data_IF_226043338144
#
_entry.id   IF_226043338144
#
_cell.length_a   1.000
_cell.length_b   1.000
_cell.length_c   1.000
_cell.angle_alpha   90.00
_cell.angle_beta   90.00
_cell.angle_gamma   90.00
#
_symmetry.space_group_name_H-M   'P 1'
#
loop_
_entity.id
_entity.type
_entity.pdbx_description
1 polymer ?
#
# COMPACT_ATOMS: atom_id res chain seq x y z
N UNK A 1 -31.02 -44.35 -15.22
CA UNK A 1 -32.29 -43.62 -15.84
C UNK A 1 -32.15 -42.45 -14.32
N UNK A 2 -32.54 -41.11 -14.33
CA UNK A 2 -32.95 -40.17 -13.29
C UNK A 2 -32.45 -39.39 -13.82
N UNK A 3 -33.12 -37.99 -14.45
CA UNK A 3 -32.64 -36.78 -14.94
C UNK A 3 -33.20 -36.04 -14.17
N UNK A 4 -32.65 -34.62 -13.75
CA UNK A 4 -33.35 -33.85 -12.78
C UNK A 4 -32.19 -33.01 -12.73
N UNK A 5 -31.84 -31.38 -12.26
CA UNK A 5 -32.78 -30.42 -12.94
C UNK A 5 -32.21 -29.02 -13.16
N UNK A 6 -31.51 -28.57 -14.06
CA UNK A 6 -31.02 -26.83 -14.02
C UNK A 6 -32.03 -26.14 -13.71
N UNK A 7 -31.90 -25.23 -12.42
CA UNK A 7 -32.32 -23.77 -12.24
C UNK A 7 -31.16 -23.10 -12.53
N UNK A 8 -31.89 -22.06 -13.80
CA UNK A 8 -31.30 -20.88 -14.39
C UNK A 8 -31.88 -19.68 -13.06
N UNK A 9 -30.94 -18.94 -12.45
CA UNK A 9 -31.43 -17.58 -11.18
C UNK A 9 -31.14 -16.40 -12.36
N UNK A 10 -31.66 -16.27 -13.47
CA UNK A 10 -31.50 -14.74 -14.27
C UNK A 10 -31.83 -13.32 -12.63
N UNK A 11 -31.07 -12.64 -12.20
CA UNK A 11 -31.08 -11.47 -11.91
C UNK A 11 -30.97 -10.66 -12.38
N UNK A 12 -31.82 -9.76 -13.16
CA UNK A 12 -31.81 -8.39 -13.87
C UNK A 12 -31.60 -7.71 -12.84
N UNK A 13 -30.38 -6.46 -13.32
CA UNK A 13 -29.81 -5.18 -12.49
C UNK A 13 -30.56 -4.33 -13.55
N UNK A 14 -31.48 -3.53 -12.95
CA UNK A 14 -32.10 -2.27 -13.49
C UNK A 14 -31.02 -0.87 -12.89
N UNK A 15 -30.44 -0.91 -13.99
CA UNK A 15 -29.61 0.87 -13.53
C UNK A 15 -30.14 1.93 -13.91
N UNK A 16 -30.90 2.51 -12.84
CA UNK A 16 -31.11 3.85 -12.63
C UNK A 16 -30.40 4.83 -12.55
N UNK A 17 -30.55 5.82 -13.72
CA UNK A 17 -30.14 6.88 -14.53
C UNK A 17 -31.01 7.65 -13.25
N UNK A 18 -30.10 8.67 -12.44
CA UNK A 18 -30.48 9.98 -12.36
C UNK A 18 -29.84 10.75 -12.58
N UNK A 19 -30.78 11.75 -13.91
CA UNK A 19 -29.94 13.17 -14.33
C UNK A 19 -30.74 14.17 -13.47
N UNK A 20 -29.41 14.80 -12.77
CA UNK A 20 -29.85 16.34 -11.80
C UNK A 20 -29.32 17.14 -12.53
N UNK A 21 -30.08 17.83 -13.15
CA UNK A 21 -30.50 19.07 -13.87
C UNK A 21 -30.08 20.43 -12.56
N UNK A 22 -29.27 21.07 -12.35
CA UNK A 22 -28.37 22.34 -11.55
C UNK A 22 -28.61 23.13 -12.38
N UNK A 23 -29.56 24.57 -12.22
CA UNK A 23 -29.87 25.70 -12.66
C UNK A 23 -28.63 26.77 -12.36
N UNK A 24 -27.99 27.53 -13.05
CA UNK A 24 -26.94 28.03 -13.16
C UNK A 24 -27.79 29.68 -12.72
N UNK A 25 -27.70 29.96 -11.62
CA UNK A 25 -27.96 31.39 -11.06
C UNK A 25 -26.82 32.33 -11.38
N UNK A 26 -26.85 33.23 -12.07
CA UNK A 26 -26.18 34.71 -12.89
C UNK A 26 -26.68 35.76 -11.54
N UNK A 27 -25.60 36.01 -10.71
CA UNK A 27 -25.62 37.20 -9.89
C UNK A 27 -24.81 38.40 -10.85
N UNK A 28 -25.48 39.17 -11.34
CA UNK A 28 -25.13 40.75 -11.62
C UNK A 28 -24.66 41.44 -10.18
N UNK A 29 -23.76 42.18 -9.96
CA UNK A 29 -23.52 43.15 -8.78
C UNK A 29 -22.43 44.01 -9.38
N UNK A 30 -22.49 45.28 -10.21
CA UNK A 30 -22.54 46.62 -9.71
C UNK A 30 -20.82 46.67 -9.09
N UNK A 31 -20.31 48.19 -10.12
CA UNK A 31 -19.49 48.65 -9.17
C UNK A 31 -19.97 50.20 -8.74
N UNK A 32 -18.79 50.35 -8.05
CA UNK A 32 -19.08 51.93 -7.65
C UNK A 32 -17.70 52.53 -7.99
N UNK A 33 -17.63 54.55 -8.17
CA UNK A 33 -16.78 54.84 -8.89
C UNK A 33 -16.03 55.60 -7.59
N UNK A 34 -15.02 55.94 -8.56
CA UNK A 34 -13.52 56.73 -7.95
C UNK A 34 -14.01 57.92 -6.69
N UNK A 35 -12.87 58.36 -6.69
CA UNK A 35 -12.36 59.19 -6.83
C UNK A 35 -10.67 59.28 -7.13
N UNK A 36 -10.22 60.26 -7.65
CA UNK A 36 -9.37 60.56 -8.14
C UNK A 36 -8.38 61.55 -7.01
N UNK A 37 -7.01 61.15 -6.68
CA UNK A 37 -6.29 61.88 -6.07
C UNK A 37 -4.79 61.81 -6.69
N UNK A 38 -4.54 63.12 -6.83
CA UNK A 38 -3.47 63.18 -8.03
C UNK A 38 -2.21 63.32 -7.01
N UNK A 39 -0.90 62.68 -6.86
CA UNK A 39 0.04 63.07 -6.41
C UNK A 39 1.63 62.76 -7.42
N UNK A 40 1.92 63.91 -8.44
CA UNK A 40 3.43 63.75 -9.14
C UNK A 40 4.01 63.58 -7.93
N UNK A 41 5.08 62.57 -8.40
CA UNK A 41 6.59 63.19 -8.64
C UNK A 41 7.42 61.29 -8.58
N UNK A 42 8.28 61.95 -9.90
CA UNK A 42 9.67 61.11 -9.59
C UNK A 42 9.87 60.10 -10.51
N UNK A 43 10.20 60.15 -11.76
CA UNK A 43 11.17 59.07 -12.52
C UNK A 43 12.32 58.94 -11.98
N UNK A 44 12.70 57.76 -11.41
CA UNK A 44 14.14 57.35 -11.23
C UNK A 44 13.88 56.08 -12.02
N UNK A 45 15.07 56.28 -13.28
CA UNK A 45 15.81 55.24 -14.02
C UNK A 45 15.99 53.63 -13.19
N UNK A 46 15.22 52.86 -12.89
CA UNK A 46 15.67 51.69 -12.74
C UNK A 46 15.48 50.30 -13.88
N UNK A 47 16.68 50.30 -14.47
CA UNK A 47 16.86 49.02 -15.29
C UNK A 47 15.95 48.28 -15.30
N UNK A 48 14.93 47.22 -15.82
CA UNK A 48 14.09 46.14 -15.80
C UNK A 48 14.84 44.98 -15.55
N UNK A 49 15.42 44.37 -14.41
CA UNK A 49 15.60 43.41 -14.47
C UNK A 49 15.16 42.56 -15.04
N UNK A 50 16.05 41.87 -15.69
CA UNK A 50 15.57 40.29 -16.42
C UNK A 50 15.07 39.53 -15.47
N UNK A 51 13.49 39.01 -15.14
CA UNK A 51 13.06 38.17 -14.42
C UNK A 51 12.98 37.13 -15.40
N UNK A 52 14.12 36.17 -15.33
CA UNK A 52 14.63 34.91 -16.09
C UNK A 52 13.22 33.98 -15.66
N UNK A 53 12.44 33.85 -17.22
CA UNK A 53 11.20 33.14 -17.05
C UNK A 53 11.49 32.19 -16.40
N UNK A 54 10.66 31.61 -15.49
CA UNK A 54 11.37 30.14 -14.81
C UNK A 54 11.04 29.31 -16.00
N UNK A 55 12.10 28.53 -16.23
CA UNK A 55 12.18 27.61 -17.49
C UNK A 55 10.73 26.54 -17.22
N UNK A 56 9.11 26.81 -17.96
CA UNK A 56 8.45 25.73 -17.62
C UNK A 56 8.56 24.10 -17.98
N UNK A 57 8.54 23.57 -16.60
CA UNK A 57 8.98 22.44 -16.29
C UNK A 57 7.96 21.45 -17.42
N UNK A 58 8.44 20.44 -17.62
CA UNK A 58 8.07 19.60 -19.12
C UNK A 58 6.82 18.60 -18.76
N UNK A 59 6.85 18.72 -17.78
CA UNK A 59 5.49 17.97 -16.54
C UNK A 59 5.27 18.68 -15.45
N UNK A 60 4.01 18.47 -15.07
CA UNK A 60 3.20 18.97 -13.86
C UNK A 60 2.55 17.89 -13.27
N UNK A 61 2.99 18.05 -11.83
CA UNK A 61 2.16 16.56 -11.12
C UNK A 61 1.29 17.40 -9.77
N UNK A 62 -0.03 16.93 -9.48
CA UNK A 62 -0.84 17.02 -8.60
C UNK A 62 -1.44 16.15 -7.61
N UNK A 63 -1.10 16.01 -6.23
CA UNK A 63 -1.47 15.55 -5.10
C UNK A 63 -2.10 16.32 -4.30
N UNK A 64 -3.87 15.01 -4.00
CA UNK A 64 -4.80 15.37 -3.46
C UNK A 64 -5.02 15.03 -2.49
N UNK A 65 -4.99 14.63 -1.09
CA UNK A 65 -4.96 13.83 -0.13
C UNK A 65 -6.37 13.74 0.78
N UNK A 66 -7.36 13.98 0.35
CA UNK A 66 -8.58 13.73 1.09
C UNK A 66 -9.64 13.54 0.57
N UNK A 67 -10.48 12.75 0.77
CA UNK A 67 -10.43 11.62 1.51
C UNK A 67 -9.35 10.63 1.64
N UNK A 68 -8.95 10.21 0.11
CA UNK A 68 -8.21 8.99 -0.40
C UNK A 68 -7.36 10.26 -1.60
N UNK A 69 -5.72 9.69 -1.77
CA UNK A 69 -5.37 10.08 -2.45
C UNK A 69 -5.05 10.13 -3.97
N UNK A 70 -5.37 11.05 -4.65
CA UNK A 70 -5.42 11.22 -5.82
C UNK A 70 -4.01 11.90 -6.40
N UNK A 71 -3.97 11.19 -7.59
CA UNK A 71 -2.75 11.62 -8.40
C UNK A 71 -3.10 12.13 -9.73
N UNK A 72 -2.95 13.51 -10.29
CA UNK A 72 -2.93 13.71 -11.64
C UNK A 72 -1.53 14.34 -12.35
N UNK A 73 -1.41 13.78 -13.35
CA UNK A 73 0.53 13.75 -14.24
C UNK A 73 -0.04 14.12 -15.34
N UNK A 74 0.56 14.99 -16.15
CA UNK A 74 0.95 15.80 -17.15
C UNK A 74 2.20 16.01 -17.82
N UNK A 75 3.04 14.93 -18.19
CA UNK A 75 4.60 14.75 -18.80
C UNK A 75 4.69 14.63 -20.23
N UNK A 76 5.05 16.07 -20.89
CA UNK A 76 5.44 16.19 -22.51
C UNK A 76 6.82 15.82 -22.60
N UNK A 77 7.15 14.63 -22.77
CA UNK A 77 8.73 14.25 -23.45
C UNK A 77 9.44 14.48 -22.15
N UNK A 78 9.20 14.04 -21.13
CA UNK A 78 9.63 14.28 -19.81
C UNK A 78 10.61 13.30 -19.47
N UNK A 79 11.66 13.15 -18.83
CA UNK A 79 12.84 12.50 -18.47
C UNK A 79 11.76 11.53 -16.96
N UNK A 80 11.87 9.93 -17.31
CA UNK A 80 10.91 9.59 -15.65
C UNK A 80 11.63 9.36 -14.31
N UNK A 81 13.13 9.79 -14.83
CA UNK A 81 13.88 10.03 -13.54
C UNK A 81 13.24 11.37 -12.85
N UNK A 82 12.98 12.56 -13.43
CA UNK A 82 12.60 13.87 -12.91
C UNK A 82 11.01 13.51 -12.79
N UNK A 83 10.11 13.17 -13.32
CA UNK A 83 8.46 12.60 -12.99
C UNK A 83 8.57 12.01 -11.94
N UNK A 84 9.40 10.78 -12.03
CA UNK A 84 9.32 9.73 -10.59
C UNK A 84 10.10 10.67 -9.03
N UNK A 85 11.08 11.59 -9.36
CA UNK A 85 11.49 12.32 -8.16
C UNK A 85 10.47 13.66 -7.56
N UNK A 86 10.12 13.72 -8.41
CA UNK A 86 8.98 15.29 -8.02
C UNK A 86 7.62 14.69 -7.43
N UNK A 87 7.31 13.51 -7.71
CA UNK A 87 6.24 12.55 -7.40
C UNK A 87 6.68 12.00 -5.74
N UNK A 88 7.89 11.34 -5.71
CA UNK A 88 8.39 10.86 -4.52
C UNK A 88 8.55 12.11 -3.53
N UNK A 89 9.14 13.39 -3.64
CA UNK A 89 8.83 14.30 -2.98
C UNK A 89 7.31 14.71 -2.34
N UNK A 90 6.24 14.36 -3.40
CA UNK A 90 4.37 15.16 -3.23
C UNK A 90 4.67 14.22 -2.40
N UNK A 91 4.61 12.63 -2.33
CA UNK A 91 3.97 11.27 -1.79
C UNK A 91 4.95 11.71 -0.26
N UNK A 92 5.75 11.87 -0.59
CA UNK A 92 6.90 11.71 0.94
C UNK A 92 7.51 10.05 1.03
N UNK A 93 7.36 9.48 -0.47
CA UNK A 93 7.43 7.92 -0.51
C UNK A 93 8.79 7.67 -1.43
N UNK A 94 9.95 7.25 -1.43
CA UNK A 94 10.86 7.33 -2.71
C UNK A 94 10.38 6.09 -3.55
N UNK A 95 10.69 6.57 -4.52
CA UNK A 95 10.21 5.66 -5.93
C UNK A 95 11.74 5.33 -6.46
N UNK A 96 11.77 4.55 -6.45
CA UNK A 96 13.02 3.30 -7.33
C UNK A 96 12.55 2.85 -8.78
N UNK A 97 13.71 3.41 -9.08
CA UNK A 97 13.45 3.11 -11.23
C UNK A 97 14.35 2.44 -11.33
N UNK A 98 13.74 1.38 -12.28
CA UNK A 98 14.92 0.24 -12.82
C UNK A 98 15.89 1.06 -13.69
N UNK A 99 17.59 0.59 -13.68
CA UNK A 99 18.46 0.84 -14.61
C UNK A 99 17.72 2.11 -16.05
N UNK A 100 16.75 0.66 -16.83
CA UNK A 100 16.27 1.08 -18.07
C UNK A 100 15.08 2.78 -18.19
N UNK A 101 14.55 2.53 -17.18
CA UNK A 101 13.51 3.22 -17.19
C UNK A 101 14.03 5.31 -16.70
N UNK A 102 15.21 4.88 -15.90
CA UNK A 102 16.02 6.41 -15.36
C UNK A 102 16.14 7.17 -16.52
N UNK A 103 16.38 7.03 -17.85
CA UNK A 103 16.80 7.82 -19.36
C UNK A 103 15.32 7.74 -19.89
N UNK A 104 14.61 7.15 -19.62
CA UNK A 104 13.54 6.74 -20.58
C UNK A 104 12.61 8.55 -20.59
N UNK A 105 12.19 8.54 -21.99
CA UNK A 105 11.57 10.32 -21.79
C UNK A 105 10.21 9.72 -22.40
N UNK A 106 8.87 10.26 -21.41
CA UNK A 106 7.98 10.23 -21.19
C UNK A 106 6.66 11.12 -21.83
N UNK A 107 6.17 10.24 -22.24
CA UNK A 107 4.13 11.44 -22.59
C UNK A 107 3.15 10.82 -21.56
N UNK A 108 2.63 11.20 -20.70
CA UNK A 108 2.00 10.29 -20.12
C UNK A 108 1.04 11.55 -19.73
N UNK A 109 -0.55 11.50 -19.47
CA UNK A 109 -1.74 12.64 -18.99
C UNK A 109 -2.63 11.49 -18.02
N UNK A 110 -2.69 11.80 -17.10
CA UNK A 110 -3.61 11.40 -16.37
C UNK A 110 -4.47 11.76 -15.13
N UNK A 111 -5.53 12.04 -14.70
CA UNK A 111 -5.96 13.17 -13.52
C UNK A 111 -7.01 11.99 -12.91
N UNK A 112 -6.64 12.53 -11.64
CA UNK A 112 -7.26 12.31 -10.49
C UNK A 112 -7.45 10.47 -9.90
N UNK A 113 -6.17 9.61 -10.28
CA UNK A 113 -6.50 8.09 -10.07
C UNK A 113 -5.82 7.89 -8.33
N UNK A 114 -5.65 6.79 -8.05
CA UNK A 114 -5.70 6.44 -6.91
C UNK A 114 -4.12 6.30 -7.06
N UNK A 115 -3.38 5.63 -5.89
CA UNK A 115 -2.22 5.93 -6.32
C UNK A 115 -2.09 4.35 -7.09
N UNK A 116 -1.85 3.00 -6.91
CA UNK A 116 -2.01 1.78 -7.59
C UNK A 116 -2.24 2.15 -9.13
N UNK A 117 -3.57 2.54 -9.53
CA UNK A 117 -3.70 2.88 -11.07
C UNK A 117 -2.96 3.61 -11.83
N UNK A 118 -2.40 4.91 -10.66
CA UNK A 118 -1.62 5.88 -11.47
C UNK A 118 0.03 5.10 -11.52
N UNK A 119 -0.02 4.49 -10.73
CA UNK A 119 1.57 4.14 -11.05
C UNK A 119 2.02 2.90 -12.22
N UNK A 120 0.41 1.80 -12.22
CA UNK A 120 0.22 1.07 -13.59
C UNK A 120 0.78 1.89 -14.76
N UNK A 121 -0.39 2.88 -15.26
CA UNK A 121 0.05 3.87 -16.13
C UNK A 121 1.44 4.33 -16.50
N UNK A 122 2.35 4.40 -15.03
CA UNK A 122 3.68 4.77 -15.19
C UNK A 122 4.90 3.70 -15.98
N UNK A 123 4.35 2.29 -15.12
CA UNK A 123 5.72 1.42 -15.65
C UNK A 123 4.94 0.10 -15.67
N UNK A 124 5.12 -0.98 -16.66
CA UNK A 124 4.45 -2.35 -16.65
C UNK A 124 4.67 -3.11 -15.80
N UNK A 125 5.97 -3.29 -14.99
CA UNK A 125 6.16 -3.35 -13.67
C UNK A 125 6.49 -2.94 -12.58
N UNK A 126 4.59 -2.86 -11.81
CA UNK A 126 5.19 -2.02 -10.28
C UNK A 126 5.12 -2.83 -8.90
N UNK A 127 5.73 -2.74 -7.93
CA UNK A 127 6.22 -3.27 -6.49
C UNK A 127 5.72 -2.05 -5.75
N UNK A 128 4.90 -2.32 -4.87
CA UNK A 128 4.51 -1.50 -3.59
C UNK A 128 4.97 -1.80 -2.47
N UNK A 129 5.51 -1.32 -1.79
CA UNK A 129 5.84 -1.85 -0.10
C UNK A 129 4.90 -1.20 0.88
N UNK A 130 4.12 -1.61 1.52
CA UNK A 130 3.12 -1.20 2.67
C UNK A 130 3.46 -1.16 3.92
N UNK A 131 3.51 -0.54 5.38
CA UNK A 131 2.79 -0.98 6.00
C UNK A 131 1.85 -0.94 6.45
N UNK A 132 0.93 -1.75 6.94
CA UNK A 132 -0.33 -2.03 7.67
C UNK A 132 -0.34 -2.06 9.21
N UNK A 133 -1.34 -1.06 9.60
CA UNK A 133 -1.05 -1.27 11.03
C UNK A 133 -2.68 -1.69 10.94
N UNK A 134 -2.79 -2.87 12.11
CA UNK A 134 -3.48 -3.42 12.30
C UNK A 134 -4.70 -3.18 13.43
N UNK A 135 -4.34 -2.45 14.18
CA UNK A 135 -5.25 -1.88 15.14
C UNK A 135 -6.24 -0.25 14.75
N UNK A 136 -5.12 0.70 14.07
CA UNK A 136 -5.59 1.89 13.80
C UNK A 136 -6.81 1.71 12.63
N UNK A 137 -6.99 0.63 11.93
CA UNK A 137 -7.82 0.92 11.03
C UNK A 137 -7.60 1.82 9.88
N UNK A 138 -6.68 2.44 10.03
CA UNK A 138 -5.73 3.47 9.11
C UNK A 138 -5.48 2.72 7.39
N UNK A 139 -5.54 2.92 6.53
CA UNK A 139 -5.33 2.55 5.17
C UNK A 139 -3.40 2.05 5.44
N UNK A 140 -3.70 1.67 4.41
CA UNK A 140 -1.92 1.00 4.11
C UNK A 140 -1.35 2.30 3.72
N UNK A 141 -0.23 2.25 4.26
CA UNK A 141 1.26 3.45 4.66
C UNK A 141 1.91 2.87 3.30
N UNK A 142 2.20 3.59 2.43
CA UNK A 142 3.58 3.25 1.26
C UNK A 142 4.87 3.85 2.23
N UNK A 143 5.67 2.51 1.84
CA UNK A 143 7.02 2.59 2.16
C UNK A 143 7.54 3.03 1.16
N UNK A 144 7.59 2.57 -0.04
CA UNK A 144 8.77 2.31 -0.93
C UNK A 144 7.82 1.83 -2.56
N UNK A 145 8.37 2.45 -3.05
CA UNK A 145 7.24 2.50 -4.99
C UNK A 145 8.98 1.72 -5.65
N UNK A 146 8.59 0.87 -6.57
CA UNK A 146 9.41 0.48 -7.80
C UNK A 146 8.67 0.34 -9.14
N UNK A 147 9.33 1.18 -9.83
CA UNK A 147 8.90 1.50 -11.15
C UNK A 147 10.05 0.74 -12.07
N UNK A 148 9.92 -0.59 -12.54
CA UNK A 148 10.71 -1.41 -13.05
C UNK A 148 10.33 -1.75 -15.06
N UNK A 149 11.35 -2.13 -15.38
CA UNK A 149 10.81 -2.94 -16.65
C UNK A 149 10.35 -4.27 -16.69
N UNK A 150 9.67 -4.95 -17.88
CA UNK A 150 9.54 -6.31 -17.67
C UNK A 150 10.42 -7.36 -17.63
N UNK A 151 11.80 -6.82 -17.90
CA UNK A 151 13.03 -7.91 -17.68
C UNK A 151 13.45 -8.04 -16.50
N UNK A 152 12.81 -6.79 -15.08
CA UNK A 152 13.56 -6.98 -14.10
C UNK A 152 12.71 -7.67 -13.34
N UNK A 153 13.51 -8.63 -12.17
CA UNK A 153 12.46 -9.47 -11.14
C UNK A 153 11.74 -8.35 -10.05
N UNK A 154 11.98 -8.90 -9.18
CA UNK A 154 10.84 -8.26 -7.82
C UNK A 154 12.48 -7.77 -7.18
N UNK A 155 11.98 -6.23 -6.53
CA UNK A 155 13.46 -6.02 -5.77
C UNK A 155 13.50 -6.84 -4.65
N UNK A 156 14.88 -6.20 -4.16
CA UNK A 156 15.22 -6.91 -2.91
C UNK A 156 14.97 -6.32 -1.63
N UNK A 157 14.37 -7.14 -0.74
CA UNK A 157 13.75 -7.58 0.56
C UNK A 157 14.23 -5.85 1.45
N UNK A 158 15.45 -6.28 0.99
CA UNK A 158 16.20 -4.80 2.06
C UNK A 158 15.85 -3.43 1.98
N UNK A 159 15.59 -2.74 0.94
CA UNK A 159 15.28 -1.35 0.31
C UNK A 159 14.44 -0.83 1.41
N UNK A 160 13.51 -1.19 2.00
CA UNK A 160 12.91 -0.82 2.92
C UNK A 160 13.07 -0.40 4.58
N UNK A 161 13.06 -2.06 4.81
CA UNK A 161 12.84 -2.47 5.86
C UNK A 161 14.09 -2.74 6.72
N UNK A 162 14.99 -1.88 6.30
CA UNK A 162 16.06 -2.08 6.90
C UNK A 162 16.52 -0.50 7.80
N UNK A 163 15.46 -0.63 8.64
CA UNK A 163 15.25 0.64 9.76
C UNK A 163 15.58 -0.12 10.94
N UNK A 164 16.66 -0.35 11.15
CA UNK A 164 17.50 -0.95 12.55
C UNK A 164 16.51 -1.89 12.81
N UNK A 165 17.00 -3.06 12.92
CA UNK A 165 17.73 -3.79 14.14
C UNK A 165 18.33 -5.60 13.33
N UNK A 166 19.12 -5.48 13.90
CA UNK A 166 19.43 -7.32 13.68
C UNK A 166 18.19 -8.23 13.67
N UNK A 167 18.14 -8.73 12.42
CA UNK A 167 17.68 -10.07 12.11
C UNK A 167 17.97 -11.07 12.73
N UNK A 168 17.83 -12.26 13.72
CA UNK A 168 18.45 -13.58 13.66
C UNK A 168 17.49 -14.20 12.60
N UNK A 169 18.32 -14.43 12.09
CA UNK A 169 18.13 -15.28 11.03
C UNK A 169 17.79 -16.86 11.66
N UNK A 170 16.81 -17.28 12.11
CA UNK A 170 16.84 -18.59 12.58
C UNK A 170 16.58 -19.18 10.61
N UNK A 171 17.37 -19.86 10.83
CA UNK A 171 17.75 -21.16 9.81
C UNK A 171 16.74 -22.31 10.40
N UNK A 172 15.43 -21.85 9.86
CA UNK A 172 14.43 -23.19 10.28
C UNK A 172 14.68 -23.98 9.34
N UNK A 173 15.06 -25.45 9.62
CA UNK A 173 14.71 -26.74 8.90
C UNK A 173 13.64 -26.73 8.68
N UNK A 174 13.23 -26.73 7.05
CA UNK A 174 12.18 -26.76 6.51
C UNK A 174 12.50 -28.47 6.53
N UNK A 175 11.51 -29.26 7.48
CA UNK A 175 10.97 -30.58 7.46
C UNK A 175 9.83 -30.43 6.35
N UNK A 176 9.89 -31.36 4.88
CA UNK A 176 9.15 -31.05 4.47
C UNK A 176 7.21 -31.90 4.92
N UNK A 177 6.55 -31.29 4.73
CA UNK A 177 5.36 -31.42 5.05
C UNK A 177 5.06 -33.35 4.73
N UNK A 178 5.24 -34.18 5.77
CA UNK A 178 4.63 -34.92 5.53
C UNK A 178 3.30 -34.76 5.40
N UNK A 179 2.24 -35.62 4.68
CA UNK A 179 0.73 -35.55 4.77
C UNK A 179 0.65 -36.31 6.02
N UNK A 180 -0.03 -36.89 6.87
CA UNK A 180 -0.31 -37.53 7.61
C UNK A 180 -0.91 -38.88 6.95
N UNK A 181 -0.52 -40.00 7.17
CA UNK A 181 -0.56 -41.07 6.34
C UNK A 181 -1.34 -41.74 6.97
N UNK A 182 -1.98 -41.99 8.64
CA UNK A 182 -3.01 -42.32 9.03
C UNK A 182 -3.71 -41.77 10.10
N UNK A 183 -5.16 -42.19 10.06
CA UNK A 183 -6.15 -41.31 11.09
C UNK A 183 -5.72 -41.11 12.14
N UNK A 184 -4.92 -42.00 13.28
CA UNK A 184 -4.36 -41.68 14.69
C UNK A 184 -3.43 -40.22 14.63
N UNK A 185 -2.72 -40.36 13.18
CA UNK A 185 -1.88 -39.54 13.28
C UNK A 185 -2.95 -37.66 13.14
N UNK A 186 -3.96 -37.97 11.95
CA UNK A 186 -4.84 -36.54 12.41
C UNK A 186 -5.03 -36.20 13.29
N UNK A 187 -5.68 -37.18 14.21
CA UNK A 187 -6.19 -36.94 15.65
C UNK A 187 -5.46 -36.57 16.87
N UNK A 188 -3.65 -36.89 16.64
CA UNK A 188 -2.49 -36.20 17.44
C UNK A 188 -2.23 -34.53 16.76
N UNK A 189 -2.66 -34.69 15.56
CA UNK A 189 -2.22 -33.20 14.83
C UNK A 189 -4.00 -32.44 14.99
N UNK A 190 -4.68 -32.77 15.65
CA UNK A 190 -5.82 -32.27 16.02
C UNK A 190 -5.77 -31.67 17.24
N UNK A 191 -5.35 -32.29 18.15
CA UNK A 191 -5.18 -32.15 19.84
C UNK A 191 -3.93 -31.03 20.03
N UNK A 192 -3.15 -30.82 19.08
CA UNK A 192 -1.82 -29.71 19.14
C UNK A 192 -2.33 -28.25 19.78
N UNK A 193 -1.72 -27.88 20.84
CA UNK A 193 -2.33 -26.45 21.47
C UNK A 193 -2.13 -25.64 20.16
N UNK A 194 -0.73 -25.59 19.16
CA UNK A 194 -0.86 -24.97 18.32
C UNK A 194 -0.79 -25.30 16.95
N UNK A 195 -1.46 -25.03 15.99
CA UNK A 195 -1.40 -25.66 14.47
C UNK A 195 -1.08 -24.48 13.56
N UNK A 196 -0.78 -24.23 12.64
CA UNK A 196 -0.33 -23.16 11.59
C UNK A 196 -0.46 -23.73 10.25
N UNK A 197 -0.64 -23.52 9.04
CA UNK A 197 -1.08 -24.00 8.11
C UNK A 197 -1.08 -22.87 6.72
N UNK A 198 0.27 -22.53 6.08
CA UNK A 198 -0.16 -22.05 4.81
C UNK A 198 -0.28 -22.72 3.74
N UNK A 199 -1.37 -22.33 3.13
CA UNK A 199 -1.25 -23.13 1.53
C UNK A 199 -2.29 -22.38 0.75
N UNK A 200 -1.58 -22.19 -0.82
CA UNK A 200 -3.20 -21.16 -1.65
C UNK A 200 -3.06 -19.91 -1.49
N UNK A 201 -1.62 -19.40 -0.82
CA UNK A 201 -1.98 -18.16 -0.14
C UNK A 201 -2.67 -17.59 1.13
N UNK A 202 -3.75 -18.81 1.70
CA UNK A 202 -4.43 -18.42 2.66
C UNK A 202 -4.15 -19.18 4.06
N UNK A 203 -3.52 -18.74 4.73
CA UNK A 203 -3.00 -19.25 6.33
C UNK A 203 -4.49 -19.79 7.28
N UNK A 204 -4.11 -20.50 7.92
CA UNK A 204 -5.05 -21.46 9.02
C UNK A 204 -4.31 -21.19 10.66
N UNK A 205 -4.40 -20.32 11.64
CA UNK A 205 -4.18 -20.57 12.64
C UNK A 205 -5.39 -21.38 13.58
N UNK A 206 -4.47 -22.21 14.26
CA UNK A 206 -5.67 -22.92 15.50
C UNK A 206 -5.10 -22.68 16.93
N UNK A 207 -4.79 -21.74 17.66
CA UNK A 207 -3.72 -21.53 18.93
C UNK A 207 -4.92 -21.82 20.21
N UNK A 208 -4.86 -22.38 21.37
CA UNK A 208 -5.69 -23.03 22.38
C UNK A 208 -4.25 -22.64 23.36
N UNK A 209 -4.85 -21.06 24.20
CA UNK A 209 -4.26 -20.63 25.13
C UNK A 209 -2.86 -20.61 24.59
N UNK A 210 -2.19 -19.66 24.03
CA UNK A 210 -1.06 -19.31 23.62
C UNK A 210 -0.78 -18.25 23.48
N UNK A 211 0.66 -17.84 23.69
CA UNK A 211 1.34 -16.38 23.65
C UNK A 211 1.27 -16.05 22.12
N UNK A 212 0.80 -14.82 22.25
CA UNK A 212 0.40 -14.12 20.60
C UNK A 212 2.10 -14.16 19.74
N UNK A 213 3.18 -13.84 21.22
CA UNK A 213 4.35 -13.71 20.28
C UNK A 213 4.85 -15.48 19.64
N UNK A 214 4.75 -16.24 20.43
CA UNK A 214 4.62 -17.61 20.04
C UNK A 214 3.96 -17.90 18.47
N UNK A 215 2.27 -17.47 18.95
CA UNK A 215 1.60 -17.76 17.96
C UNK A 215 2.88 -17.44 15.89
N UNK A 216 2.86 -15.47 16.78
CA UNK A 216 3.83 -14.86 15.25
C UNK A 216 5.01 -15.27 15.12
N UNK A 217 6.03 -15.60 15.85
CA UNK A 217 6.93 -16.76 15.76
C UNK A 217 6.61 -17.66 14.60
N UNK A 218 5.63 -18.72 15.08
CA UNK A 218 5.10 -20.08 14.33
C UNK A 218 4.63 -19.63 12.51
N UNK A 219 4.20 -18.07 12.48
CA UNK A 219 3.20 -17.67 11.39
C UNK A 219 4.62 -17.12 10.72
N UNK A 220 5.36 -16.47 10.92
CA UNK A 220 6.84 -16.28 10.65
C UNK A 220 7.48 -17.23 9.69
N UNK A 221 7.78 -18.57 10.38
CA UNK A 221 8.48 -20.07 9.86
C UNK A 221 7.68 -20.15 8.87
N UNK A 222 6.54 -20.89 8.70
CA UNK A 222 5.47 -20.80 7.76
C UNK A 222 5.80 -20.06 6.26
N UNK A 223 5.40 -18.79 6.57
CA UNK A 223 5.73 -17.94 5.68
C UNK A 223 7.16 -18.14 5.21
N UNK A 224 8.01 -18.24 5.71
CA UNK A 224 9.50 -17.68 5.63
C UNK A 224 10.31 -16.36 5.94
N UNK A 225 9.17 -15.58 6.47
CA UNK A 225 9.55 -13.91 7.12
C UNK A 225 9.78 -14.04 7.84
N UNK A 226 10.50 -12.94 8.25
CA UNK A 226 11.21 -12.27 9.39
C UNK A 226 10.29 -11.95 10.72
N UNK A 227 10.34 -12.73 11.90
CA UNK A 227 9.34 -11.69 12.84
C UNK A 227 9.98 -10.91 13.87
N UNK A 228 9.89 -9.71 14.25
CA UNK A 228 9.82 -9.24 15.29
C UNK A 228 9.34 -8.11 16.49
N UNK A 229 9.56 -9.07 17.42
CA UNK A 229 9.01 -8.57 18.68
C UNK A 229 9.60 -8.06 19.80
N UNK A 230 8.99 -6.30 19.49
CA UNK A 230 9.59 -5.62 20.38
C UNK A 230 9.49 -5.41 22.12
N UNK A 231 7.89 -6.12 22.14
CA UNK A 231 7.48 -6.09 23.67
C UNK A 231 7.75 -7.39 24.19
N UNK A 232 9.03 -6.87 25.11
CA UNK A 232 9.80 -8.19 25.87
C UNK A 232 8.68 -8.91 26.62
N UNK A 233 7.40 -7.97 27.65
CA UNK A 233 6.34 -8.36 28.29
C UNK A 233 5.13 -9.17 27.84
N UNK A 234 5.21 -9.54 26.42
CA UNK A 234 3.78 -9.80 25.60
C UNK A 234 3.33 -11.20 26.84
N UNK A 235 2.83 -11.08 27.50
CA UNK A 235 2.31 -12.09 28.50
C UNK A 235 0.76 -12.18 27.77
N UNK A 236 0.53 -11.68 26.86
CA UNK A 236 -1.08 -11.74 26.19
C UNK A 236 -1.30 -13.47 25.55
N UNK A 237 -1.74 -14.07 26.47
CA UNK A 237 -2.50 -14.97 25.45
C UNK A 237 -3.49 -15.24 24.69
N UNK A 238 -3.73 -16.33 24.02
CA UNK A 238 -4.70 -16.01 22.60
C UNK A 238 -5.35 -17.49 22.71
N UNK A 239 -7.02 -17.17 22.68
CA UNK A 239 -7.43 -18.37 22.15
C UNK A 239 -8.27 -18.20 20.52
N UNK A 240 -7.80 -18.70 19.64
CA UNK A 240 -8.02 -18.26 18.49
C UNK A 240 -7.91 -19.97 16.90
N UNK A 241 -9.51 -19.81 16.50
CA UNK A 241 -9.52 -20.56 15.62
C UNK A 241 -10.31 -19.57 14.11
N UNK A 242 -8.93 -19.55 13.05
CA UNK A 242 -8.71 -18.82 11.92
C UNK A 242 -8.85 -20.30 10.65
N UNK A 243 -9.10 -19.71 10.15
CA UNK A 243 -9.24 -21.04 8.54
C UNK A 243 -9.35 -20.29 7.56
N UNK A 244 -8.44 -20.24 7.20
CA UNK A 244 -7.87 -19.71 5.37
C UNK A 244 -8.44 -18.41 4.88
N UNK A 245 -7.75 -17.90 5.51
CA UNK A 245 -7.40 -16.23 5.44
C UNK A 245 -6.52 -15.71 4.65
N UNK A 246 -6.49 -14.42 4.09
CA UNK A 246 -5.10 -13.75 3.98
C UNK A 246 -4.81 -13.74 5.34
N UNK A 247 -3.25 -13.69 4.52
CA UNK A 247 -2.50 -13.02 6.34
C UNK A 247 -2.76 -11.88 6.56
N UNK A 248 -2.89 -11.15 6.30
CA UNK A 248 -3.38 -9.89 6.73
C UNK A 248 -4.48 -9.62 7.59
N UNK A 249 -5.69 -10.35 7.37
CA UNK A 249 -6.63 -10.81 8.08
C UNK A 249 -6.42 -11.74 9.31
N UNK A 250 -5.51 -12.71 8.85
CA UNK A 250 -5.30 -13.37 10.16
C UNK A 250 -4.47 -12.24 11.27
N UNK A 251 -3.61 -12.00 10.91
CA UNK A 251 -2.67 -11.00 11.74
C UNK A 251 -3.49 -10.14 13.20
N UNK A 252 -4.67 -9.13 11.90
CA UNK A 252 -5.89 -8.35 12.60
C UNK A 252 -6.57 -8.78 13.23
N UNK A 253 -6.72 -10.36 12.92
CA UNK A 253 -7.75 -10.58 14.39
C UNK A 253 -6.56 -11.11 14.97
N UNK A 254 -5.62 -11.37 15.31
CA UNK A 254 -4.82 -12.00 16.61
C UNK A 254 -4.49 -10.83 17.18
N UNK A 255 -4.09 -9.84 17.22
CA UNK A 255 -3.48 -8.69 17.73
C UNK A 255 -3.80 -7.25 17.02
N UNK A 256 -4.15 -6.13 18.08
CA UNK A 256 -4.21 -4.90 17.61
C UNK A 256 -2.59 -4.32 16.97
N UNK A 257 -1.97 -4.39 18.03
CA UNK A 257 -0.30 -4.44 18.12
C UNK A 257 0.43 -4.64 17.04
N UNK A 258 0.20 -5.38 15.78
CA UNK A 258 1.11 -6.06 14.81
C UNK A 258 0.70 -5.50 13.98
N UNK A 259 2.31 -4.59 13.57
CA UNK A 259 2.20 -4.06 12.04
C UNK A 259 2.54 -5.42 10.77
N UNK A 260 2.32 -5.68 10.17
CA UNK A 260 2.43 -6.52 8.71
C UNK A 260 3.35 -5.82 7.71
N UNK A 261 4.23 -5.67 7.24
CA UNK A 261 4.93 -5.07 5.78
C UNK A 261 4.47 -6.28 4.91
N UNK A 262 4.33 -5.72 3.97
CA UNK A 262 3.45 -6.52 2.75
C UNK A 262 4.00 -5.61 1.62
N UNK A 263 4.47 -6.36 0.00
CA UNK A 263 4.69 -6.36 -1.19
C UNK A 263 3.99 -6.21 -2.14
N UNK A 264 3.17 -4.96 -2.71
CA UNK A 264 2.25 -5.56 -3.61
C UNK A 264 2.30 -5.90 -4.75
N UNK A 265 2.44 -6.78 -5.62
CA UNK A 265 3.13 -6.85 -7.38
C UNK A 265 1.55 -6.04 -7.91
N UNK A 266 1.90 -4.87 -8.39
CA UNK A 266 0.57 -4.31 -8.81
C UNK A 266 0.15 -4.94 -10.56
N UNK A 267 1.24 -5.60 -11.20
CA UNK A 267 1.27 -6.68 -12.14
C UNK A 267 0.80 -7.67 -12.27
N UNK A 268 1.00 -8.38 -10.93
CA UNK A 268 0.05 -9.53 -11.26
C UNK A 268 -1.33 -9.75 -10.22
N UNK A 269 -1.30 -8.53 -9.06
CA UNK A 269 -2.57 -8.28 -8.37
C UNK A 269 -2.22 -9.07 -7.48
N UNK A 270 -1.23 -9.31 -6.81
CA UNK A 270 -0.47 -10.43 -5.50
C UNK A 270 0.02 -9.37 -4.50
N UNK A 271 -0.31 -9.89 -3.39
CA UNK A 271 0.77 -9.71 -2.00
C UNK A 271 1.33 -10.73 -1.60
N UNK A 272 2.38 -10.31 -0.88
CA UNK A 272 3.51 -11.51 -0.40
C UNK A 272 3.64 -10.49 0.95
N UNK A 273 4.05 -11.38 2.20
CA UNK A 273 3.89 -10.78 3.90
C UNK A 273 5.68 -10.76 3.70
N UNK A 274 6.39 -9.91 4.29
CA UNK A 274 7.84 -8.94 4.03
C UNK A 274 8.44 -9.62 5.41
N UNK A 275 7.25 -8.72 6.31
CA UNK A 275 7.77 -9.09 7.81
C UNK A 275 6.28 -8.59 8.51
N UNK A 276 6.40 -9.46 9.98
CA UNK A 276 5.83 -8.96 11.32
C UNK A 276 6.57 -8.39 11.90
N UNK A 277 6.33 -7.47 12.91
CA UNK A 277 6.38 -6.42 13.72
C UNK A 277 5.25 -6.46 15.09
N UNK A 278 5.38 -6.97 16.52
CA UNK A 278 4.85 -7.24 17.24
C UNK A 278 5.56 -5.94 18.22
N UNK A 279 4.61 -4.75 18.01
CA UNK A 279 5.05 -3.27 18.51
C UNK A 279 4.83 -3.47 20.11
N UNK A 280 5.28 -2.59 21.34
CA UNK A 280 5.07 -2.06 22.24
C UNK A 280 3.48 -1.47 22.49
N UNK A 281 2.42 -1.85 23.36
CA UNK A 281 1.47 -1.21 23.52
C UNK A 281 1.79 0.52 23.15
N UNK A 282 0.88 1.61 23.04
CA UNK A 282 1.30 3.23 22.68
C UNK A 282 0.97 3.10 24.64
N UNK A 283 2.28 3.89 25.28
CA UNK A 283 2.16 3.99 26.09
C UNK A 283 0.81 5.48 26.67
N UNK A 284 0.14 5.30 27.44
CA UNK A 284 -0.73 6.25 27.99
C UNK A 284 0.26 7.15 28.48
N UNK A 285 -0.39 8.38 27.23
CA UNK A 285 0.00 9.46 27.72
C UNK A 285 -0.82 9.82 29.41
N UNK A 286 -0.34 10.10 30.18
CA UNK A 286 -0.50 10.17 31.47
C UNK A 286 -1.30 12.27 31.81
#
# INVERSE_FOLDING_TARGET
MKRTGFCHYATGITLTIVVCLALSTTSLAQKPATPETDTKQTQKDSKPAETKAAAKLPYSIKTRKSPILNISLKAEKAKMSEVAQELSKQLKVPIFLGPERQNEIVTLEFSELTLEPALQLMSPVVYVDYEIDTGSGAPPKALGIYLFDTNQGEPPLTTVINGATQSMLIEGNTEDGVEPESEDDKKKLEEQPLRIQFKDNLLSVKAKKQPVALVLLKIGEELGIPVDIQDQNVTTVIDAEISKLPVEDVVRQLSPQIRLFVRADLTHAERSALRIVLAEPPKATQ
#
